data_IF_562213679583
#
_entry.id   IF_562213679583
#
_cell.length_a   1.000
_cell.length_b   1.000
_cell.length_c   1.000
_cell.angle_alpha   90.00
_cell.angle_beta   90.00
_cell.angle_gamma   90.00
#
_symmetry.space_group_name_H-M   'P 1'
#
loop_
_entity.id
_entity.type
_entity.pdbx_description
1 polymer ?
#
# COMPACT_ATOMS: atom_id res chain seq x y z
N UNK A 1 -15.56 31.24 52.83
CA UNK A 1 -14.53 30.79 53.41
C UNK A 1 -14.34 29.50 53.55
N UNK A 2 -13.24 29.16 53.23
CA UNK A 2 -12.23 27.83 53.50
C UNK A 2 -12.71 26.73 53.33
N UNK A 3 -12.02 25.68 53.01
CA UNK A 3 -10.78 25.40 52.64
C UNK A 3 -10.52 23.96 52.16
N UNK A 4 -9.50 23.92 50.91
CA UNK A 4 -8.99 23.29 49.83
C UNK A 4 -9.11 21.52 50.59
N UNK A 5 -9.08 21.04 49.55
CA UNK A 5 -8.04 19.58 49.29
C UNK A 5 -7.87 19.35 47.28
N UNK A 6 -7.13 19.71 47.12
CA UNK A 6 -6.08 18.91 46.26
C UNK A 6 -5.14 18.12 46.12
N UNK A 7 -5.70 16.92 45.68
CA UNK A 7 -5.24 15.41 45.79
C UNK A 7 -5.01 15.12 44.19
N UNK A 8 -4.28 15.08 43.57
CA UNK A 8 -3.12 14.66 43.07
C UNK A 8 -3.58 13.05 42.95
N UNK A 9 -3.87 12.74 41.95
CA UNK A 9 -3.97 11.24 41.22
C UNK A 9 -3.11 11.36 40.18
N UNK A 10 -2.02 11.47 40.33
CA UNK A 10 -1.31 11.05 39.02
C UNK A 10 -0.35 9.79 39.21
N UNK A 11 -0.54 8.73 38.01
CA UNK A 11 0.02 7.72 38.45
C UNK A 11 -0.24 6.37 38.45
N UNK A 12 -0.34 5.54 36.48
CA UNK A 12 -0.46 4.33 36.63
C UNK A 12 0.50 4.98 35.14
N UNK A 13 1.46 5.06 35.40
CA UNK A 13 2.04 4.10 33.62
C UNK A 13 2.15 3.09 34.03
N UNK A 14 2.08 2.60 32.18
CA UNK A 14 2.82 1.07 32.01
C UNK A 14 2.04 -0.69 32.47
N UNK A 15 1.53 -1.32 31.17
CA UNK A 15 1.41 -1.77 30.85
C UNK A 15 1.46 -2.50 29.34
N UNK A 16 2.05 -2.77 28.76
CA UNK A 16 2.67 -3.42 27.74
C UNK A 16 2.63 -2.60 26.32
N UNK A 17 3.22 -1.80 25.58
CA UNK A 17 4.40 -2.20 25.02
C UNK A 17 4.08 -3.80 24.56
N UNK A 18 3.49 -4.45 23.67
CA UNK A 18 3.15 -6.10 23.01
C UNK A 18 3.65 -5.95 21.64
N UNK A 19 4.36 -6.09 21.15
CA UNK A 19 4.59 -6.64 20.29
C UNK A 19 5.03 -5.60 19.11
N UNK A 20 5.90 -4.99 19.01
CA UNK A 20 7.09 -4.33 18.25
C UNK A 20 6.72 -5.66 17.10
N UNK A 21 6.70 -4.76 15.81
CA UNK A 21 6.65 -4.82 14.41
C UNK A 21 6.39 -3.92 13.60
N UNK A 22 7.48 -3.28 13.73
CA UNK A 22 7.91 -1.60 12.95
C UNK A 22 6.71 -1.12 12.00
N UNK A 23 5.86 -0.41 12.28
CA UNK A 23 5.44 0.26 10.72
C UNK A 23 6.74 1.09 10.67
N UNK A 24 7.20 0.52 9.04
CA UNK A 24 7.88 1.52 8.35
C UNK A 24 7.04 1.67 7.01
N UNK A 25 6.87 3.10 6.90
CA UNK A 25 5.99 3.52 6.07
C UNK A 25 4.47 3.82 6.39
N UNK A 26 3.96 5.23 5.94
CA UNK A 26 3.17 5.47 6.59
C UNK A 26 1.55 4.40 5.67
N UNK A 27 1.27 3.69 6.86
CA UNK A 27 0.05 2.93 5.75
C UNK A 27 -0.95 3.67 4.94
N UNK A 28 -0.36 2.95 3.62
CA UNK A 28 -1.38 2.88 2.44
C UNK A 28 -2.30 2.12 2.77
N UNK A 29 -3.58 2.29 2.57
CA UNK A 29 -4.49 1.40 2.36
C UNK A 29 -4.49 0.68 1.40
N UNK A 30 -3.96 -0.43 1.28
CA UNK A 30 -4.12 -1.48 0.31
C UNK A 30 -5.47 -1.88 -0.18
N UNK A 31 -6.64 -1.73 0.25
CA UNK A 31 -7.83 -2.34 0.17
C UNK A 31 -8.30 -1.50 -1.03
N UNK A 32 -8.00 -0.07 -1.45
CA UNK A 32 -8.59 0.39 -2.37
C UNK A 32 -8.22 -0.10 -3.82
N UNK A 33 -7.08 -0.64 -3.89
CA UNK A 33 -6.86 -1.42 -4.72
C UNK A 33 -6.88 -2.89 -5.66
N UNK A 34 -8.14 -2.95 -4.39
CA UNK A 34 -8.83 -4.82 -5.01
C UNK A 34 -9.44 -4.61 -6.16
N UNK A 35 -10.32 -3.47 -6.62
CA UNK A 35 -10.58 -4.41 -7.98
C UNK A 35 -9.89 -4.09 -9.29
N UNK A 36 -8.84 -2.96 -9.19
CA UNK A 36 -7.75 -3.44 -9.66
C UNK A 36 -7.14 -4.31 -10.06
N UNK A 37 -6.55 -5.02 -8.94
CA UNK A 37 -5.54 -5.94 -8.98
C UNK A 37 -6.79 -7.21 -9.30
N UNK A 38 -7.50 -7.62 -8.67
CA UNK A 38 -8.91 -8.45 -9.89
C UNK A 38 -8.78 -8.72 -10.68
N UNK A 39 -8.87 -7.59 -11.71
CA UNK A 39 -8.32 -7.22 -13.05
C UNK A 39 -7.07 -7.80 -13.47
N UNK A 40 -5.65 -7.10 -12.83
CA UNK A 40 -4.71 -7.59 -13.36
C UNK A 40 -4.57 -9.09 -12.98
N UNK A 41 -4.61 -9.87 -11.87
CA UNK A 41 -4.47 -10.95 -11.73
C UNK A 41 -5.00 -11.67 -12.40
N UNK A 42 -6.63 -11.50 -12.86
CA UNK A 42 -7.31 -12.17 -14.16
C UNK A 42 -6.80 -12.10 -15.42
N UNK A 43 -6.38 -10.84 -15.84
CA UNK A 43 -6.03 -10.59 -17.12
C UNK A 43 -4.31 -9.94 -17.97
N UNK A 44 -3.65 -9.95 -16.66
CA UNK A 44 -2.05 -9.91 -17.06
C UNK A 44 -1.22 -11.27 -16.87
N UNK A 45 -0.67 -12.11 -17.50
CA UNK A 45 -0.01 -13.33 -17.44
C UNK A 45 1.44 -13.57 -17.16
N UNK A 46 1.56 -12.51 -16.03
CA UNK A 46 2.62 -12.49 -15.41
C UNK A 46 2.65 -12.60 -14.13
N UNK A 47 1.37 -12.46 -13.61
CA UNK A 47 0.99 -12.58 -11.90
C UNK A 47 0.77 -13.83 -11.78
N UNK A 48 0.06 -14.86 -13.30
CA UNK A 48 -0.31 -16.53 -13.25
C UNK A 48 0.74 -17.41 -12.74
N UNK A 49 2.16 -17.14 -12.26
CA UNK A 49 3.20 -17.96 -11.52
C UNK A 49 3.53 -17.09 -10.20
N UNK A 50 2.80 -15.57 -9.82
CA UNK A 50 2.90 -14.97 -8.42
C UNK A 50 2.45 -16.23 -7.51
N UNK A 51 2.75 -16.53 -6.63
CA UNK A 51 2.28 -16.99 -5.26
C UNK A 51 1.91 -15.72 -4.67
N UNK A 52 0.32 -15.90 -4.37
CA UNK A 52 -0.41 -15.24 -3.88
C UNK A 52 -0.49 -13.69 -4.67
N UNK A 53 -1.05 -13.56 -5.89
CA UNK A 53 -1.07 -12.88 -7.00
C UNK A 53 -1.75 -11.38 -6.49
N UNK A 54 -3.02 -11.20 -5.97
CA UNK A 54 -3.75 -10.39 -5.41
C UNK A 54 -2.72 -9.58 -4.41
N UNK A 55 -2.51 -9.87 -3.08
CA UNK A 55 -1.60 -9.30 -2.43
C UNK A 55 -0.39 -8.95 -3.10
N UNK A 56 0.20 -9.69 -4.16
CA UNK A 56 1.23 -8.68 -4.49
C UNK A 56 1.26 -7.80 -5.35
N UNK A 57 0.26 -7.75 -6.18
CA UNK A 57 -0.52 -6.71 -6.72
C UNK A 57 -0.45 -5.43 -6.44
N UNK A 58 -1.11 -5.33 -5.15
CA UNK A 58 -1.74 -4.87 -3.91
C UNK A 58 -0.36 -3.87 -3.29
N UNK A 59 0.43 -4.54 -3.17
CA UNK A 59 2.01 -4.75 -2.42
C UNK A 59 3.07 -3.92 -3.67
N UNK A 60 2.42 -4.19 -4.65
CA UNK A 60 3.69 -3.27 -5.45
C UNK A 60 2.78 -2.03 -5.74
N UNK A 61 1.52 -1.59 -6.02
CA UNK A 61 0.95 -0.34 -6.40
C UNK A 61 0.65 0.30 -5.20
N UNK A 62 1.14 -0.22 -3.79
CA UNK A 62 1.03 0.63 -2.38
C UNK A 62 2.66 0.89 -1.86
N UNK A 63 3.70 0.12 -2.46
CA UNK A 63 4.95 0.71 -3.13
C UNK A 63 5.00 1.72 -3.65
N UNK A 64 4.53 1.50 -4.51
CA UNK A 64 5.13 3.03 -5.83
C UNK A 64 3.98 3.78 -5.27
N UNK A 65 3.10 4.71 -4.53
CA UNK A 65 2.03 4.88 -4.16
C UNK A 65 3.27 5.97 -2.73
N UNK A 66 3.55 4.81 -2.08
CA UNK A 66 4.50 5.15 -0.58
C UNK A 66 5.95 6.00 -0.93
N UNK A 67 6.42 5.74 -2.68
CA UNK A 67 7.47 6.28 -3.31
C UNK A 67 7.60 7.48 -4.04
N UNK A 68 6.12 6.95 -5.12
CA UNK A 68 6.41 7.78 -6.19
C UNK A 68 4.97 8.30 -6.26
N UNK A 69 3.75 9.00 -5.39
CA UNK A 69 2.19 8.59 -5.13
C UNK A 69 2.07 9.76 -6.28
N UNK A 70 2.67 10.35 -6.93
CA UNK A 70 1.85 11.25 -8.64
C UNK A 70 1.79 9.86 -9.71
N UNK A 71 2.74 8.79 -9.99
CA UNK A 71 2.90 7.73 -10.63
C UNK A 71 1.56 6.99 -10.12
N UNK A 72 0.86 6.78 -9.36
CA UNK A 72 -0.26 5.85 -8.97
C UNK A 72 -1.35 6.57 -9.75
N UNK A 73 -2.02 7.88 -10.17
CA UNK A 73 -3.13 8.15 -10.66
C UNK A 73 -2.78 7.65 -11.90
N UNK A 74 -1.72 7.52 -12.87
CA UNK A 74 -1.77 7.26 -14.27
C UNK A 74 -1.25 5.99 -14.55
N UNK A 75 -0.91 5.26 -13.28
CA UNK A 75 -0.61 3.81 -13.18
C UNK A 75 -2.62 3.28 -13.55
N UNK A 76 -3.03 3.38 -12.24
CA UNK A 76 -4.35 2.78 -11.96
C UNK A 76 -5.25 2.96 -13.04
N UNK A 77 -4.89 4.41 -13.70
CA UNK A 77 -5.62 4.81 -14.96
C UNK A 77 -6.12 3.74 -15.99
N UNK A 78 -4.56 3.41 -16.00
CA UNK A 78 -4.03 2.59 -17.37
C UNK A 78 -4.76 1.13 -17.22
N UNK A 79 -4.33 0.94 -16.00
CA UNK A 79 -5.10 -0.27 -15.36
C UNK A 79 -6.78 -0.52 -15.52
N UNK A 80 -7.11 0.03 -15.09
CA UNK A 80 -8.93 0.56 -15.63
C UNK A 80 -9.21 0.53 -16.81
N UNK A 81 -8.45 0.86 -17.58
CA UNK A 81 -9.07 1.30 -18.88
C UNK A 81 -8.52 0.04 -19.49
N UNK A 82 -6.92 -0.51 -19.97
CA UNK A 82 -6.73 -1.51 -20.73
C UNK A 82 -7.84 -2.43 -21.10
N UNK A 83 -8.19 -3.03 -21.90
CA UNK A 83 -8.85 -4.18 -22.28
C UNK A 83 -8.08 -5.44 -21.63
N UNK A 84 -8.47 -6.59 -21.25
CA UNK A 84 -7.75 -7.77 -21.12
C UNK A 84 -6.45 -8.23 -21.79
N UNK A 85 -7.14 -8.33 -23.29
CA UNK A 85 -6.24 -8.42 -24.17
C UNK A 85 -4.37 -8.10 -24.26
N UNK A 86 -4.79 -6.38 -23.57
CA UNK A 86 -3.55 -5.84 -23.91
C UNK A 86 -3.17 -5.16 -21.98
N UNK A 87 -3.59 -6.14 -21.64
CA UNK A 87 -3.76 -5.36 -19.87
C UNK A 87 -2.39 -6.30 -19.49
N UNK A 88 -1.26 -4.93 -19.29
CA UNK A 88 -0.01 -5.74 -18.46
C UNK A 88 0.25 -4.73 -17.78
N UNK A 89 0.62 -4.88 -16.37
CA UNK A 89 1.35 -4.11 -15.19
C UNK A 89 2.57 -3.50 -15.67
N UNK A 90 3.59 -4.42 -16.73
CA UNK A 90 4.39 -3.90 -17.10
C UNK A 90 4.24 -2.71 -18.13
N UNK A 91 3.89 -2.53 -18.76
CA UNK A 91 3.23 -1.62 -19.85
C UNK A 91 2.78 -0.28 -19.44
N UNK A 92 1.86 -0.39 -18.11
CA UNK A 92 1.01 0.44 -17.48
C UNK A 92 2.76 0.99 -16.91
N UNK A 93 3.02 0.45 -16.26
CA UNK A 93 4.51 1.18 -15.26
C UNK A 93 5.27 1.82 -16.25
N UNK A 94 5.56 1.12 -17.76
CA UNK A 94 6.76 1.08 -18.62
C UNK A 94 7.28 2.78 -18.24
N UNK A 95 5.83 3.70 -18.41
CA UNK A 95 6.58 5.26 -18.74
C UNK A 95 7.00 5.58 -17.19
N UNK A 96 7.06 4.82 -15.90
CA UNK A 96 7.81 5.42 -14.87
C UNK A 96 8.94 4.79 -14.86
N UNK A 97 9.41 3.56 -15.66
CA UNK A 97 10.20 2.53 -15.20
C UNK A 97 11.23 3.22 -14.87
N UNK A 98 11.59 4.34 -15.40
CA UNK A 98 13.07 5.05 -14.26
C UNK A 98 13.26 5.65 -13.20
N UNK A 99 11.73 5.96 -12.75
CA UNK A 99 11.17 6.30 -11.51
C UNK A 99 11.30 5.03 -10.74
N UNK A 100 10.86 4.12 -11.00
CA UNK A 100 10.85 2.67 -10.26
C UNK A 100 11.57 1.77 -10.20
N UNK A 101 12.30 2.21 -10.79
CA UNK A 101 14.31 1.29 -10.92
C UNK A 101 14.86 1.85 -9.84
N UNK A 102 14.20 0.55 -8.61
CA UNK A 102 14.73 0.73 -7.15
C UNK A 102 13.70 0.83 -6.41
N UNK A 103 12.43 0.30 -6.63
CA UNK A 103 10.89 0.25 -5.86
C UNK A 103 10.99 -1.01 -6.04
N UNK A 104 11.55 -2.24 -6.77
CA UNK A 104 11.05 -3.73 -6.88
C UNK A 104 12.51 -4.02 -6.06
N UNK A 105 12.42 -4.88 -5.45
CA UNK A 105 13.31 -5.19 -4.27
C UNK A 105 14.26 -6.59 -5.03
#
# INVERSE_FOLDING_TARGET
>A
MNKTIVALSTLALLFAVSCGGGKKGGDVDLSKYQEICAKVVKCDPSFAQVPDPMNNCQRLLGGVEQKLPHVVPQLTDCLKQAPCENLSFQVCGAKHMQEVKGLVP
#
